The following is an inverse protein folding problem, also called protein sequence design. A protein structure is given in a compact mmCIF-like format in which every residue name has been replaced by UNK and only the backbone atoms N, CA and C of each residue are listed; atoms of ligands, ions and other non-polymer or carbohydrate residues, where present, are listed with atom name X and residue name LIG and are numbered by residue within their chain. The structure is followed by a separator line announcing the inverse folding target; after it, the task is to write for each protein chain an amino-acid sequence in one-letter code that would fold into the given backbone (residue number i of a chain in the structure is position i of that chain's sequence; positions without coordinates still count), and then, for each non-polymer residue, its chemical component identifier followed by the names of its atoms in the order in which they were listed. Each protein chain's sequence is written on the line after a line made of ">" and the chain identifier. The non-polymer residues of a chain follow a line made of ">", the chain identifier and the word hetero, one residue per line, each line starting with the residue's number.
data_IF_246547252374
#
_entry.id   IF_246547252374
#
_cell.length_a   1.000
_cell.length_b   1.000
_cell.length_c   1.000
_cell.angle_alpha   90.00
_cell.angle_beta   90.00
_cell.angle_gamma   90.00
#
_symmetry.space_group_name_H-M   'P 1'
#
loop_
_entity.id
_entity.type
_entity.pdbx_description
1 polymer ?
#
# COMPACT_ATOMS: atom_id res chain seq x y z
N UNK A 1 2.19 10.17 2.11
CA UNK A 1 1.35 10.63 2.21
C UNK A 1 0.28 9.65 3.49
N UNK A 2 -0.51 10.07 4.38
CA UNK A 2 -0.71 9.78 5.42
C UNK A 2 -2.33 9.30 5.45
N UNK A 3 -3.28 8.47 4.86
CA UNK A 3 -4.01 7.71 6.06
C UNK A 3 -4.77 8.61 6.51
N UNK A 4 -6.44 8.74 5.59
CA UNK A 4 -7.70 8.83 6.45
C UNK A 4 -8.44 9.94 5.98
N UNK A 5 -9.27 10.11 5.13
CA UNK A 5 -10.42 11.45 5.14
C UNK A 5 -11.65 11.82 4.38
N UNK A 6 -11.11 11.83 3.02
CA UNK A 6 -11.47 12.96 1.77
C UNK A 6 -10.44 12.52 0.39
N UNK A 7 -11.89 12.43 -0.22
CA UNK A 7 -11.32 12.08 -2.56
C UNK A 7 -10.66 12.85 -2.86
N UNK A 8 -9.80 14.04 -1.83
CA UNK A 8 -8.93 15.07 -2.72
C UNK A 8 -7.78 14.57 -1.92
N UNK A 9 -7.44 13.53 -1.23
CA UNK A 9 -6.10 12.68 -0.98
C UNK A 9 -5.99 11.82 -1.63
N UNK A 10 -7.11 11.12 -2.73
CA UNK A 10 -6.44 10.43 -3.38
C UNK A 10 -5.93 10.40 -4.75
N UNK A 11 -6.20 11.30 -5.94
CA UNK A 11 -5.71 12.14 -6.81
C UNK A 11 -4.06 12.18 -6.47
N UNK A 12 -4.01 13.00 -5.24
CA UNK A 12 -2.74 13.43 -4.67
C UNK A 12 -1.48 12.06 -4.25
N UNK A 13 -2.61 10.88 -3.95
CA UNK A 13 -2.35 10.11 -3.13
C UNK A 13 -1.27 8.99 -4.56
N UNK A 14 -2.47 8.90 -5.73
CA UNK A 14 -2.07 8.49 -6.79
C UNK A 14 -0.89 9.22 -7.83
N UNK A 15 -0.89 10.20 -7.55
CA UNK A 15 0.26 11.37 -8.59
C UNK A 15 1.78 11.25 -7.38
N UNK A 16 1.45 10.69 -6.65
CA UNK A 16 2.74 10.58 -5.52
C UNK A 16 3.68 9.10 -5.95
N UNK A 17 2.23 8.18 -5.61
CA UNK A 17 2.87 6.59 -6.06
C UNK A 17 3.27 6.38 -7.91
N UNK A 18 2.94 7.20 -8.74
CA UNK A 18 2.66 7.46 -10.44
C UNK A 18 4.86 8.39 -10.37
N UNK A 19 4.88 9.35 -9.43
CA UNK A 19 6.07 10.37 -9.82
C UNK A 19 7.25 9.15 -9.03
N UNK A 20 6.67 8.41 -8.08
CA UNK A 20 7.90 7.36 -7.48
C UNK A 20 8.02 8.13 -6.14
N UNK A 21 8.41 7.12 -4.95
CA UNK A 21 8.51 7.80 -3.66
C UNK A 21 9.67 6.45 -3.20
N UNK A 22 10.24 7.46 -2.15
CA UNK A 22 11.37 6.39 -1.53
C UNK A 22 11.17 5.36 -0.57
N UNK A 23 9.90 5.83 0.11
CA UNK A 23 9.50 5.41 1.14
C UNK A 23 8.05 5.42 1.22
N UNK A 24 6.85 4.65 1.22
CA UNK A 24 5.57 4.32 1.27
C UNK A 24 4.76 3.78 2.54
N UNK A 25 4.14 4.41 3.17
CA UNK A 25 3.47 3.60 4.58
C UNK A 25 2.24 4.02 4.23
N UNK A 26 1.23 2.95 4.57
CA UNK A 26 0.01 2.53 4.34
C UNK A 26 -0.83 1.39 4.55
N UNK A 27 -2.12 1.36 5.23
CA UNK A 27 -2.83 0.45 5.61
C UNK A 27 -3.44 -0.80 4.16
N UNK A 28 -3.31 -1.71 4.34
CA UNK A 28 -3.22 -2.85 3.68
C UNK A 28 -4.76 -2.32 2.58
N UNK A 29 -5.83 -2.16 3.27
CA UNK A 29 -6.94 -1.98 2.43
C UNK A 29 -6.43 -0.65 1.25
N UNK A 30 -5.59 0.49 1.70
CA UNK A 30 -5.94 1.80 0.55
C UNK A 30 -4.52 1.46 -0.15
N UNK A 31 -3.33 0.76 0.10
CA UNK A 31 -2.70 0.02 -0.67
C UNK A 31 -3.32 -0.77 -1.76
N UNK A 32 -3.73 -2.14 -1.71
CA UNK A 32 -4.31 -2.27 -2.31
C UNK A 32 -5.79 -1.89 -3.49
N UNK A 33 -6.25 -0.77 -2.82
CA UNK A 33 -7.13 0.13 -4.04
C UNK A 33 -5.91 0.59 -4.70
N UNK A 34 -5.21 1.14 -4.49
CA UNK A 34 -4.26 1.61 -5.54
C UNK A 34 -3.55 0.98 -6.34
N UNK A 35 -3.11 -0.41 -5.80
CA UNK A 35 -2.82 -1.42 -6.52
C UNK A 35 -3.61 -2.26 -7.77
N UNK A 36 -4.69 -1.95 -7.50
CA UNK A 36 -6.31 -2.37 -8.22
C UNK A 36 -6.27 -1.16 -8.93
N UNK A 37 -5.49 -0.20 -9.37
CA UNK A 37 -5.54 0.65 -10.79
C UNK A 37 -4.74 0.64 -11.49
N UNK A 38 -3.75 -0.53 -11.01
CA UNK A 38 -2.44 -0.78 -11.88
C UNK A 38 -1.38 0.39 -11.95
N UNK A 39 -1.34 1.55 -11.80
CA UNK A 39 -0.19 3.25 -11.76
C UNK A 39 0.86 1.72 -10.42
N UNK A 40 0.53 1.43 -9.62
CA UNK A 40 1.81 1.03 -8.38
C UNK A 40 2.79 0.13 -9.09
N UNK A 41 4.10 0.23 -8.76
CA UNK A 41 5.13 -0.37 -9.41
C UNK A 41 5.93 -0.79 -8.05
N UNK A 42 6.31 -1.88 -7.86
CA UNK A 42 7.54 -2.40 -7.10
C UNK A 42 8.74 -2.81 -7.48
N UNK A 43 8.88 -2.51 -8.41
CA UNK A 43 10.25 -3.19 -9.28
C UNK A 43 11.41 -2.85 -8.66
N UNK A 44 11.61 -1.77 -7.60
CA UNK A 44 12.49 -0.96 -6.77
C UNK A 44 12.36 -1.95 -5.35
N UNK A 45 11.55 -2.10 -4.70
CA UNK A 45 11.39 -2.47 -3.81
C UNK A 45 11.93 -3.29 -2.86
N UNK A 46 13.03 -3.01 -1.89
CA UNK A 46 13.94 -3.96 -1.31
C UNK A 46 13.79 -4.53 0.18
N UNK A 47 12.43 -3.37 0.75
CA UNK A 47 12.44 -3.61 2.41
C UNK A 47 11.02 -3.35 2.25
N UNK A 48 10.23 -4.72 2.80
CA UNK A 48 8.90 -4.16 3.59
C UNK A 48 8.64 -4.54 5.03
N UNK A 49 7.92 -3.60 5.60
CA UNK A 49 8.03 -3.80 7.22
C UNK A 49 6.56 -3.94 7.62
N UNK A 50 6.29 -4.85 8.13
CA UNK A 50 4.67 -4.91 8.74
C UNK A 50 4.78 -4.45 10.26
N UNK A 51 4.08 -3.40 10.59
CA UNK A 51 3.90 -3.12 11.77
C UNK A 51 2.82 -3.27 12.43
N UNK A 52 2.70 -3.82 14.07
CA UNK A 52 1.37 -5.04 14.24
C UNK A 52 1.03 -6.00 13.42
N UNK A 53 1.96 -6.78 12.70
CA UNK A 53 1.55 -7.66 11.92
C UNK A 53 0.47 -8.81 12.57
N UNK A 54 0.41 -9.22 14.00
CA UNK A 54 -0.50 -10.16 14.39
C UNK A 54 -1.88 -8.95 14.62
N UNK A 55 -1.97 -7.76 14.70
CA UNK A 55 -3.26 -7.63 15.20
C UNK A 55 -3.85 -7.04 13.24
N UNK A 56 -3.19 -7.18 12.25
CA UNK A 56 -3.70 -6.90 10.90
C UNK A 56 -4.39 -8.20 10.92
N UNK A 57 -3.62 -9.43 11.47
CA UNK A 57 -4.16 -10.98 10.94
C UNK A 57 -5.71 -11.28 11.78
N UNK A 58 -5.86 -10.48 13.30
CA UNK A 58 -7.26 -10.55 13.98
C UNK A 58 -7.79 -9.98 13.20
N UNK A 59 -7.73 -8.93 12.63
CA UNK A 59 -8.67 -8.10 11.76
C UNK A 59 -9.11 -8.48 10.37
N UNK A 60 -8.63 -9.64 9.68
CA UNK A 60 -8.65 -10.32 8.59
C UNK A 60 -7.59 -9.95 7.56
N UNK A 61 -6.82 -8.93 7.73
CA UNK A 61 -6.03 -8.89 6.53
C UNK A 61 -5.34 -9.70 6.06
N UNK A 62 -5.13 -11.14 6.69
CA UNK A 62 -4.13 -11.70 5.97
C UNK A 62 -3.70 -11.79 4.29
N UNK A 63 -5.31 -11.88 4.02
CA UNK A 63 -5.16 -12.11 2.50
C UNK A 63 -5.02 -10.68 1.27
N UNK A 64 -4.72 -10.03 2.03
CA UNK A 64 -4.59 -8.57 1.62
C UNK A 64 -2.91 -8.37 1.83
N UNK A 65 -2.28 -8.77 2.87
CA UNK A 65 -0.94 -8.68 2.90
C UNK A 65 -0.48 -9.86 2.21
N UNK A 66 -0.98 -11.03 1.79
CA UNK A 66 -0.18 -12.10 0.98
C UNK A 66 -0.02 -11.67 -1.02
N UNK A 67 -1.32 -10.65 -1.15
CA UNK A 67 -1.77 -10.27 -2.11
C UNK A 67 -0.33 -8.82 -2.74
N UNK A 68 -0.47 -8.26 -1.34
CA UNK A 68 0.82 -7.45 -1.53
C UNK A 68 2.13 -8.03 -1.85
N UNK A 69 2.81 -9.01 -1.14
CA UNK A 69 3.82 -9.77 -0.64
C UNK A 69 3.84 -10.19 -2.29
N UNK A 70 2.88 -10.64 -2.78
CA UNK A 70 2.91 -11.49 -4.40
C UNK A 70 2.96 -10.71 -5.42
N UNK A 71 3.23 -9.39 -5.12
CA UNK A 71 3.25 -8.27 -5.49
C UNK A 71 4.41 -7.80 -6.09
N UNK A 72 5.52 -8.17 -5.00
CA UNK A 72 6.79 -7.41 -4.63
C UNK A 72 7.53 -8.24 -5.54
N UNK A 73 8.92 -7.69 -5.75
CA UNK A 73 10.17 -8.95 -6.91
C UNK A 73 10.65 -9.89 -5.97
#
# INVERSE_FOLDING_TARGET
>A
VYGGGDGVSWEAEADALKGGADIIVATPGRLMAHMARGYVKFDTVQHLILDEADRMLDIGFYDDIMKIIKSLP
#
